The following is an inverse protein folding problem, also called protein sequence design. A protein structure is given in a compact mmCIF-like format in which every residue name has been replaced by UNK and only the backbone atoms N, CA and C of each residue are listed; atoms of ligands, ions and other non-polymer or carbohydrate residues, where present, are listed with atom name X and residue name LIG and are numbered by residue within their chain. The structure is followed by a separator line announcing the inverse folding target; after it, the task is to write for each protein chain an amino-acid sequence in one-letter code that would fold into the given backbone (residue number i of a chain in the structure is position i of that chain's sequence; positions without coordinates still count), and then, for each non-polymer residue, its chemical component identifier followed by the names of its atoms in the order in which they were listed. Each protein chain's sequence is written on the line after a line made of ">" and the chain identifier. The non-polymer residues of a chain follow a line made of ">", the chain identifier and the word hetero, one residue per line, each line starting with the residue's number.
data_IF_358568288250
#
_entry.id   IF_358568288250
#
_cell.length_a   1.000
_cell.length_b   1.000
_cell.length_c   1.000
_cell.angle_alpha   90.00
_cell.angle_beta   90.00
_cell.angle_gamma   90.00
#
_symmetry.space_group_name_H-M   'P 1'
#
loop_
_entity.id
_entity.type
_entity.pdbx_description
1 polymer ?
#
# COMPACT_ATOMS: atom_id res chain seq x y z
N UNK A 1 -19.34 48.83 10.96
CA UNK A 1 -18.21 47.75 11.92
C UNK A 1 -18.34 46.82 11.20
N UNK A 2 -16.53 46.63 10.90
CA UNK A 2 -15.77 45.85 10.11
C UNK A 2 -15.41 44.30 10.85
N UNK A 3 -15.81 43.26 10.62
CA UNK A 3 -15.37 41.75 11.31
C UNK A 3 -14.44 41.47 10.43
N UNK A 4 -12.92 41.72 11.41
CA UNK A 4 -11.53 41.12 10.58
C UNK A 4 -11.71 39.61 10.41
N UNK A 5 -10.89 39.49 9.16
CA UNK A 5 -11.01 37.69 8.53
C UNK A 5 -9.78 37.51 8.91
N UNK A 6 -10.25 36.25 10.26
CA UNK A 6 -8.65 35.98 10.58
C UNK A 6 -8.38 34.52 9.68
N UNK A 7 -7.52 34.73 8.89
CA UNK A 7 -6.74 33.93 8.24
C UNK A 7 -5.85 33.12 9.12
N UNK A 8 -6.41 31.36 9.58
CA UNK A 8 -5.52 30.88 9.96
C UNK A 8 -4.56 30.23 9.38
N UNK A 9 -3.41 30.76 9.70
CA UNK A 9 -1.95 30.56 8.78
C UNK A 9 -1.72 28.50 9.10
N UNK A 10 -1.59 28.37 8.07
CA UNK A 10 -1.06 26.81 8.36
C UNK A 10 0.40 27.03 8.82
N UNK A 11 1.00 25.58 9.70
CA UNK A 11 1.83 25.70 9.96
C UNK A 11 2.97 25.43 8.69
N UNK A 12 4.14 26.20 8.78
CA UNK A 12 4.87 26.44 6.96
C UNK A 12 5.49 24.97 7.55
N UNK A 13 5.48 23.72 7.17
CA UNK A 13 6.26 22.65 7.68
C UNK A 13 7.81 22.59 6.37
N UNK A 14 8.23 23.91 7.10
CA UNK A 14 10.36 24.47 6.02
C UNK A 14 10.53 23.92 6.87
N UNK A 15 11.17 22.81 7.16
CA UNK A 15 12.54 22.10 7.86
C UNK A 15 13.36 21.90 6.24
N UNK A 16 13.93 23.23 6.37
CA UNK A 16 15.15 22.96 4.99
C UNK A 16 15.89 22.09 5.03
N UNK A 17 16.51 21.37 3.99
CA UNK A 17 17.79 20.78 4.12
C UNK A 17 18.68 21.36 4.23
N UNK A 18 19.03 22.36 4.69
CA UNK A 18 20.23 23.29 4.83
C UNK A 18 20.35 23.57 6.54
N UNK A 19 19.23 23.45 6.86
CA UNK A 19 18.99 23.87 8.50
C UNK A 19 19.41 22.54 9.33
N UNK A 20 19.44 21.58 9.25
CA UNK A 20 19.92 19.96 9.63
C UNK A 20 21.66 20.26 9.74
N UNK A 21 22.60 21.25 8.92
CA UNK A 21 23.75 21.19 8.89
C UNK A 21 24.18 21.83 9.98
N UNK A 22 23.60 22.82 11.23
CA UNK A 22 23.88 23.69 12.02
C UNK A 22 23.91 22.88 13.44
N UNK A 23 23.08 21.33 13.57
CA UNK A 23 23.26 20.66 14.79
C UNK A 23 24.30 19.63 14.35
N UNK A 24 25.10 19.32 15.18
CA UNK A 24 25.73 18.58 15.46
C UNK A 24 25.12 17.14 16.09
N UNK A 25 24.46 16.28 15.31
CA UNK A 25 23.99 15.12 15.51
C UNK A 25 24.64 14.17 15.31
N UNK A 26 24.30 13.09 16.32
CA UNK A 26 25.22 11.57 16.46
C UNK A 26 24.83 10.94 15.34
N UNK A 27 25.56 9.89 15.50
CA UNK A 27 26.15 9.35 13.84
C UNK A 27 24.44 8.56 13.50
N UNK A 28 23.97 7.71 14.75
CA UNK A 28 22.21 7.25 15.12
C UNK A 28 22.09 8.30 14.84
N UNK A 29 21.74 9.36 14.79
CA UNK A 29 20.23 10.42 14.41
C UNK A 29 20.85 10.48 13.07
N UNK A 30 21.91 10.87 12.39
CA UNK A 30 21.97 10.78 11.02
C UNK A 30 21.48 9.82 10.08
N UNK A 31 21.89 8.71 10.67
CA UNK A 31 21.06 7.42 10.09
C UNK A 31 19.38 7.62 10.11
N UNK A 32 19.18 7.73 11.44
CA UNK A 32 17.67 8.31 11.38
C UNK A 32 17.09 9.26 10.62
N UNK A 33 17.95 10.28 10.19
CA UNK A 33 17.80 11.36 9.59
C UNK A 33 17.48 10.96 7.90
N UNK A 34 18.74 10.23 7.38
CA UNK A 34 19.04 9.62 5.84
C UNK A 34 17.74 8.35 5.64
N UNK A 35 17.19 8.20 6.59
CA UNK A 35 16.40 6.99 6.29
C UNK A 35 14.94 7.97 6.53
N UNK A 36 14.67 8.45 7.10
CA UNK A 36 13.43 9.82 6.86
C UNK A 36 13.93 10.99 5.18
N UNK A 37 14.86 11.15 5.20
CA UNK A 37 14.81 12.02 4.03
C UNK A 37 14.73 10.99 2.65
N UNK A 38 14.86 9.40 2.55
CA UNK A 38 14.32 8.87 1.45
C UNK A 38 12.91 8.37 1.95
N UNK A 39 12.14 8.63 2.69
CA UNK A 39 10.91 8.47 2.83
C UNK A 39 10.38 9.77 2.53
N UNK A 40 11.06 10.64 2.49
CA UNK A 40 10.40 11.80 2.29
C UNK A 40 10.41 12.51 1.03
N UNK A 41 11.57 11.60 -0.08
CA UNK A 41 11.21 12.13 -1.50
C UNK A 41 10.37 11.68 -1.92
N UNK A 42 9.36 10.19 -1.70
CA UNK A 42 8.25 10.04 -2.23
C UNK A 42 7.45 10.67 -1.81
N UNK A 43 6.96 12.38 -2.96
CA UNK A 43 5.31 13.08 -2.13
C UNK A 43 4.62 12.29 -3.17
N UNK A 44 3.61 11.81 -1.54
CA UNK A 44 2.65 10.84 -2.59
C UNK A 44 1.41 12.25 -3.14
N UNK A 45 0.92 12.01 -4.23
CA UNK A 45 -0.47 12.97 -5.06
C UNK A 45 -1.36 13.42 -3.52
N UNK A 46 -1.75 14.88 -3.92
CA UNK A 46 -2.68 15.59 -3.05
C UNK A 46 -3.70 16.11 -3.89
N UNK A 47 -5.20 15.64 -3.30
CA UNK A 47 -6.34 16.34 -2.90
C UNK A 47 -6.71 17.63 -1.71
N UNK A 48 -7.02 18.66 -2.71
CA UNK A 48 -8.21 19.34 -2.18
C UNK A 48 -9.49 19.32 -2.05
N UNK A 49 -10.41 19.97 -1.19
CA UNK A 49 -11.92 20.66 -1.46
C UNK A 49 -11.83 21.17 -2.33
N UNK A 50 -13.46 21.60 -2.89
CA UNK A 50 -13.74 22.38 -4.31
C UNK A 50 -15.07 23.21 -3.09
N UNK A 51 -15.07 23.03 -1.81
CA UNK A 51 -16.66 23.84 -1.42
C UNK A 51 -16.70 23.12 -0.35
N UNK A 52 -18.00 23.49 -0.08
CA UNK A 52 -18.92 22.86 1.36
C UNK A 52 -19.44 21.22 0.62
N UNK A 53 -20.13 20.45 1.90
CA UNK A 53 -21.04 19.91 1.57
C UNK A 53 -21.71 19.57 0.33
N UNK A 54 -21.69 18.48 -0.18
CA UNK A 54 -22.54 18.32 -1.87
C UNK A 54 -22.97 17.16 -2.04
N UNK A 55 -24.10 16.80 -2.79
CA UNK A 55 -24.74 15.14 -3.18
C UNK A 55 -23.38 14.50 -3.90
N UNK A 56 -22.52 15.10 -4.42
CA UNK A 56 -21.63 14.35 -5.28
C UNK A 56 -20.09 15.09 -4.63
N UNK A 57 -19.12 14.40 -4.70
CA UNK A 57 -18.05 14.56 -4.08
C UNK A 57 -17.30 15.45 -5.07
N UNK A 58 -16.92 16.71 -4.34
CA UNK A 58 -15.80 17.48 -5.20
C UNK A 58 -14.91 18.01 -4.59
N UNK A 59 -13.85 17.17 -5.01
CA UNK A 59 -12.29 17.29 -4.86
C UNK A 59 -11.31 17.92 -6.45
N UNK A 60 -10.16 17.84 -6.28
CA UNK A 60 -9.81 18.29 -7.26
C UNK A 60 -8.05 18.13 -6.58
N UNK A 61 -7.53 17.40 -7.58
CA UNK A 61 -5.87 17.31 -7.44
C UNK A 61 -4.94 18.23 -7.46
N UNK A 62 -4.04 18.50 -6.38
CA UNK A 62 -3.50 19.70 -6.16
C UNK A 62 -2.03 20.04 -7.21
N UNK A 63 -1.88 18.69 -7.73
CA UNK A 63 -0.92 18.40 -8.44
C UNK A 63 -0.72 18.89 -9.68
N UNK A 64 -0.06 19.56 -10.49
CA UNK A 64 -0.73 20.07 -11.90
C UNK A 64 -0.66 19.01 -13.02
N UNK A 65 -1.69 19.08 -13.98
CA UNK A 65 -1.94 18.13 -15.09
C UNK A 65 -0.91 17.47 -16.05
N UNK A 66 0.41 17.27 -15.52
CA UNK A 66 1.60 16.82 -16.27
C UNK A 66 1.45 15.51 -16.38
N UNK A 67 2.82 14.71 -16.90
CA UNK A 67 2.88 12.78 -16.85
C UNK A 67 3.33 12.62 -15.43
N UNK A 68 4.44 13.63 -15.29
CA UNK A 68 4.55 13.10 -13.22
C UNK A 68 3.67 12.93 -12.97
N UNK A 69 2.69 13.48 -12.79
CA UNK A 69 1.26 13.02 -11.63
C UNK A 69 0.48 12.20 -12.49
N UNK A 70 0.92 11.63 -13.71
CA UNK A 70 0.69 10.08 -14.05
C UNK A 70 0.83 9.45 -13.75
N UNK A 71 2.07 9.28 -13.88
CA UNK A 71 3.31 8.45 -13.02
C UNK A 71 3.01 8.17 -11.64
N UNK A 72 3.52 8.95 -10.75
CA UNK A 72 2.96 9.15 -9.36
C UNK A 72 1.61 8.61 -9.29
N UNK A 73 0.21 8.69 -9.97
CA UNK A 73 -0.62 7.79 -9.80
C UNK A 73 -0.92 6.12 -10.04
N UNK A 74 -0.30 6.22 -11.30
CA UNK A 74 0.44 4.66 -11.70
C UNK A 74 0.99 4.24 -10.66
N UNK A 75 2.05 4.66 -9.96
CA UNK A 75 3.20 4.04 -8.57
C UNK A 75 2.22 3.65 -7.62
N UNK A 76 1.24 4.57 -6.85
CA UNK A 76 0.65 4.55 -6.21
C UNK A 76 -0.58 3.66 -5.91
N UNK A 77 -1.23 2.80 -7.45
CA UNK A 77 -2.52 2.34 -7.57
C UNK A 77 -1.94 0.81 -8.16
N UNK A 78 -0.78 0.85 -8.98
CA UNK A 78 -0.42 0.07 -9.56
C UNK A 78 -1.06 -0.11 -10.91
N UNK A 79 -1.52 0.52 -11.53
CA UNK A 79 -1.79 0.43 -12.64
C UNK A 79 -2.11 1.87 -13.59
N UNK A 80 -2.15 2.09 -14.93
CA UNK A 80 -1.91 3.31 -15.61
C UNK A 80 -3.40 3.49 -16.06
N UNK A 81 -4.25 2.76 -15.87
CA UNK A 81 -5.33 2.89 -16.42
C UNK A 81 -6.54 4.09 -15.54
N UNK A 82 -6.58 4.86 -15.81
CA UNK A 82 -7.33 5.98 -15.27
C UNK A 82 -8.75 5.89 -14.44
N UNK A 83 -9.43 4.52 -15.50
CA UNK A 83 -11.21 4.51 -15.07
C UNK A 83 -10.79 3.48 -13.22
N UNK A 84 -9.83 2.89 -13.91
CA UNK A 84 -9.93 1.78 -12.49
C UNK A 84 -9.09 2.07 -11.53
N UNK A 85 -7.88 3.25 -11.77
CA UNK A 85 -7.43 4.32 -10.49
C UNK A 85 -8.47 5.34 -10.00
N UNK A 86 -9.45 5.54 -10.79
CA UNK A 86 -10.77 6.20 -10.24
C UNK A 86 -11.79 5.43 -9.24
N UNK A 87 -11.42 4.21 -9.92
CA UNK A 87 -12.47 3.18 -9.15
C UNK A 87 -12.15 2.58 -8.28
N UNK A 88 -10.54 2.47 -7.81
CA UNK A 88 -9.68 1.57 -6.43
C UNK A 88 -9.83 2.70 -5.74
N UNK A 89 -9.41 4.40 -6.28
CA UNK A 89 -9.60 5.31 -5.14
C UNK A 89 -10.78 5.38 -4.36
N UNK A 90 -11.89 4.97 -5.15
CA UNK A 90 -13.66 5.55 -4.46
C UNK A 90 -13.73 4.55 -3.53
N UNK A 91 -13.25 2.74 -3.69
CA UNK A 91 -13.67 2.04 -3.21
C UNK A 91 -12.58 2.54 -1.76
N UNK A 92 -11.45 2.30 -2.05
CA UNK A 92 -10.39 2.97 -0.69
C UNK A 92 -11.38 4.18 0.11
N UNK A 93 -11.73 5.13 -0.33
CA UNK A 93 -12.33 6.68 0.47
C UNK A 93 -13.60 6.15 1.22
N UNK A 94 -14.38 4.82 0.62
CA UNK A 94 -15.36 4.80 1.57
C UNK A 94 -15.36 4.04 2.69
N UNK A 95 -13.71 3.51 2.54
CA UNK A 95 -13.61 2.69 3.64
C UNK A 95 -13.50 3.59 5.26
N UNK A 96 -12.98 4.79 4.53
CA UNK A 96 -12.85 5.97 5.63
C UNK A 96 -14.04 6.49 6.92
N UNK A 97 -13.75 7.03 7.72
CA UNK A 97 -14.90 7.50 8.53
C UNK A 97 -15.36 9.02 8.28
N UNK A 98 -16.47 9.01 7.92
CA UNK A 98 -17.52 10.74 7.72
C UNK A 98 -16.70 11.47 7.06
N UNK A 99 -16.89 10.29 5.86
CA UNK A 99 -16.78 11.15 4.47
C UNK A 99 -17.91 11.55 3.97
N UNK A 100 -19.43 10.99 4.26
CA UNK A 100 -20.33 11.21 4.22
C UNK A 100 -21.44 11.26 5.61
N UNK A 101 -22.10 12.29 5.50
CA UNK A 101 -23.18 13.06 6.48
C UNK A 101 -24.51 13.28 5.90
N UNK A 102 -25.34 13.43 6.67
CA UNK A 102 -27.13 13.59 6.46
C UNK A 102 -27.01 14.75 5.62
N UNK A 103 -26.29 15.42 4.94
CA UNK A 103 -25.84 16.74 4.05
C UNK A 103 -25.49 16.40 3.09
N UNK A 104 -24.98 15.32 2.65
CA UNK A 104 -24.42 14.50 1.85
C UNK A 104 -22.92 14.50 1.94
N UNK A 105 -22.04 14.70 1.17
CA UNK A 105 -20.45 14.68 1.30
C UNK A 105 -19.82 15.64 1.42
N UNK A 106 -19.45 15.48 2.83
CA UNK A 106 -18.39 16.45 3.47
C UNK A 106 -16.64 16.41 2.37
N UNK A 107 -16.72 17.43 1.50
CA UNK A 107 -15.51 17.12 0.57
C UNK A 107 -14.39 17.09 1.06
N UNK A 108 -14.48 18.48 2.67
CA UNK A 108 -12.62 18.03 3.32
C UNK A 108 -12.52 17.31 3.63
N UNK A 109 -13.25 16.07 4.40
CA UNK A 109 -13.16 14.68 5.23
C UNK A 109 -12.74 13.91 3.68
N UNK A 110 -13.18 14.04 3.00
CA UNK A 110 -13.76 13.07 0.80
C UNK A 110 -11.94 13.41 1.05
N UNK A 111 -11.49 14.67 0.72
CA UNK A 111 -10.22 14.64 -0.03
C UNK A 111 -9.16 14.75 1.14
N UNK A 112 -9.58 14.71 2.43
CA UNK A 112 -8.14 14.07 3.60
C UNK A 112 -8.40 12.55 3.26
N UNK A 113 -9.58 11.76 3.28
CA UNK A 113 -9.39 10.52 2.70
C UNK A 113 -8.44 9.98 1.67
N UNK A 114 -8.94 11.11 0.68
CA UNK A 114 -7.95 10.41 -0.60
C UNK A 114 -6.56 11.05 -0.13
N UNK A 115 -5.97 12.03 0.85
CA UNK A 115 -4.84 11.98 0.58
C UNK A 115 -4.03 11.17 2.25
N UNK A 116 -4.68 10.47 2.60
CA UNK A 116 -4.35 9.52 3.59
C UNK A 116 -4.39 7.97 3.04
N UNK A 117 -5.28 7.08 2.09
CA UNK A 117 -5.46 6.55 1.19
C UNK A 117 -3.67 6.80 -0.06
N UNK A 118 -3.39 7.36 -0.40
CA UNK A 118 -2.27 7.33 -1.44
C UNK A 118 -1.22 7.80 -0.45
N UNK A 119 -1.21 8.07 0.55
CA UNK A 119 -0.11 8.01 1.38
C UNK A 119 0.05 6.77 2.17
N UNK A 120 -0.57 6.07 1.94
CA UNK A 120 -0.34 4.30 2.58
C UNK A 120 -0.08 3.35 1.27
N UNK A 121 -0.74 3.70 0.12
CA UNK A 121 -0.44 3.26 -1.10
C UNK A 121 0.71 3.73 -1.59
N UNK A 122 1.09 4.99 -1.72
CA UNK A 122 2.43 5.66 -1.96
C UNK A 122 3.48 4.86 -1.36
N UNK A 123 3.34 4.83 0.29
CA UNK A 123 4.17 3.74 1.17
C UNK A 123 4.08 2.15 0.79
N UNK A 124 3.38 1.26 0.14
CA UNK A 124 3.11 0.01 -0.29
C UNK A 124 3.56 -0.54 -1.52
N UNK A 125 3.96 1.07 -2.57
CA UNK A 125 4.12 0.93 -3.68
C UNK A 125 3.73 -0.04 -4.59
N UNK A 126 2.44 -0.82 -5.37
CA UNK A 126 2.11 -1.68 -5.76
C UNK A 126 2.71 -1.64 -7.17
N UNK A 127 3.39 -2.67 -7.53
CA UNK A 127 4.04 -2.87 -8.50
C UNK A 127 2.98 -3.55 -10.06
N UNK A 128 1.73 -3.80 -10.11
CA UNK A 128 1.11 -4.30 -10.98
C UNK A 128 -0.99 -4.05 -10.42
N UNK A 129 -1.92 -4.03 -10.88
CA UNK A 129 -3.16 -4.27 -10.68
C UNK A 129 -3.32 -4.85 -9.73
N UNK A 130 -2.69 -5.77 -9.78
CA UNK A 130 -3.12 -6.86 -8.39
C UNK A 130 -2.66 -6.37 -7.12
N UNK A 131 -1.46 -6.14 -6.93
CA UNK A 131 -1.17 -5.59 -6.19
C UNK A 131 -1.63 -4.15 -5.39
N UNK A 132 -2.07 -3.63 -6.43
CA UNK A 132 -2.97 -2.50 -6.14
C UNK A 132 -4.46 -2.30 -5.61
N UNK A 133 -4.92 -3.81 -6.25
CA UNK A 133 -6.12 -4.45 -5.29
C UNK A 133 -6.25 -5.01 -4.14
N UNK A 134 -4.54 -5.48 -3.74
CA UNK A 134 -4.63 -6.21 -2.59
C UNK A 134 -4.10 -5.01 -1.59
N UNK A 135 -3.63 -3.95 -1.80
CA UNK A 135 -3.06 -2.80 -0.69
C UNK A 135 -4.19 -2.08 -0.71
N UNK A 136 -5.32 -2.23 -1.62
CA UNK A 136 -6.42 -1.35 -1.33
C UNK A 136 -7.10 -1.64 -0.07
N UNK A 137 -7.47 -3.41 -0.17
CA UNK A 137 -8.23 -4.64 0.12
C UNK A 137 -7.72 -3.91 2.22
N UNK A 138 -6.27 -3.89 1.86
CA UNK A 138 -5.37 -3.69 3.52
C UNK A 138 -5.55 -2.95 4.26
N UNK A 139 -5.46 -1.48 3.20
CA UNK A 139 -6.39 -0.24 4.38
C UNK A 139 -7.82 -0.78 4.53
N UNK A 140 -8.81 -1.29 3.71
CA UNK A 140 -9.81 -1.28 4.12
C UNK A 140 -10.33 -2.43 5.60
N UNK A 141 -9.46 -3.55 5.22
CA UNK A 141 -9.18 -4.36 6.17
C UNK A 141 -8.72 -3.94 8.11
N UNK A 142 -7.49 -2.93 7.55
CA UNK A 142 -7.06 -2.11 8.44
C UNK A 142 -8.24 -1.04 9.31
N UNK A 143 -8.46 -0.34 8.44
CA UNK A 143 -10.55 0.53 8.27
C UNK A 143 -10.89 0.15 9.44
N UNK A 144 -11.20 -1.31 9.16
CA UNK A 144 -12.25 -2.49 9.95
C UNK A 144 -11.56 -2.91 11.51
N UNK A 145 -10.59 -3.39 11.45
CA UNK A 145 -9.63 -3.46 12.29
C UNK A 145 -9.88 -2.59 13.42
N UNK A 146 -9.42 -1.71 13.12
CA UNK A 146 -9.39 -0.35 14.11
C UNK A 146 -10.81 -0.21 14.36
N UNK A 147 -11.94 0.14 13.46
CA UNK A 147 -13.00 0.26 13.81
C UNK A 147 -13.33 -0.44 15.48
N UNK A 148 -13.24 -2.15 15.02
CA UNK A 148 -13.95 -2.76 15.80
C UNK A 148 -13.18 -2.36 17.43
N UNK A 149 -11.98 -2.39 17.03
CA UNK A 149 -10.74 -2.01 18.58
C UNK A 149 -11.23 -0.75 19.37
N UNK A 150 -11.53 0.45 18.49
CA UNK A 150 -12.27 1.49 18.71
C UNK A 150 -13.67 1.77 19.37
N UNK A 151 -14.87 0.43 19.09
CA UNK A 151 -15.68 0.30 19.56
C UNK A 151 -15.97 -0.62 20.43
N UNK A 152 -15.16 -1.79 20.63
CA UNK A 152 -14.69 -2.61 22.04
C UNK A 152 -14.24 -1.98 23.52
N UNK A 153 -13.29 -0.65 22.92
CA UNK A 153 -12.87 0.27 24.15
C UNK A 153 -13.83 1.52 24.97
N UNK A 154 -14.82 1.77 24.17
CA UNK A 154 -16.07 2.16 24.36
C UNK A 154 -17.55 2.00 25.01
N UNK A 155 -17.75 0.65 24.30
CA UNK A 155 -19.14 -0.06 24.74
C UNK A 155 -18.69 -0.80 26.23
N UNK A 156 -19.97 -0.52 27.01
CA UNK A 156 -20.29 -0.67 27.94
C UNK A 156 -20.59 -2.27 28.36
N UNK A 157 -21.15 -2.73 27.22
CA UNK A 157 -21.73 -4.08 27.67
C UNK A 157 -20.90 -5.10 27.16
N UNK A 158 -20.64 -5.96 27.55
CA UNK A 158 -19.87 -6.75 27.96
C UNK A 158 -19.73 -8.10 26.74
N UNK A 159 -21.23 -8.49 25.87
CA UNK A 159 -21.25 -9.01 24.95
C UNK A 159 -21.31 -8.42 23.57
N UNK A 160 -21.05 -7.09 23.63
CA UNK A 160 -20.80 -6.33 22.25
C UNK A 160 -19.07 -5.88 22.26
N UNK A 161 -18.59 -5.90 23.65
CA UNK A 161 -17.27 -5.75 23.73
C UNK A 161 -16.43 -7.28 23.18
N UNK A 162 -16.55 -8.06 23.62
CA UNK A 162 -16.54 -9.54 23.09
C UNK A 162 -16.53 -9.72 21.23
N UNK A 163 -17.53 -8.78 21.28
CA UNK A 163 -18.06 -9.10 19.71
C UNK A 163 -16.85 -8.94 19.22
N UNK A 164 -16.49 -7.13 19.22
CA UNK A 164 -15.97 -6.13 18.73
C UNK A 164 -13.54 -6.83 19.03
N UNK A 165 -13.79 -7.32 19.84
CA UNK A 165 -12.30 -7.46 20.46
C UNK A 165 -12.26 -9.26 19.01
N UNK A 166 -13.42 -9.98 18.91
CA UNK A 166 -13.00 -11.09 18.12
C UNK A 166 -12.83 -10.77 16.52
N UNK A 167 -14.14 -9.77 16.60
CA UNK A 167 -13.99 -9.05 14.95
C UNK A 167 -12.49 -8.49 14.47
N UNK A 168 -11.89 -7.59 15.67
CA UNK A 168 -11.03 -6.46 15.51
C UNK A 168 -9.84 -8.08 15.45
N UNK A 169 -9.82 -9.29 16.21
CA UNK A 169 -8.69 -10.12 16.02
C UNK A 169 -8.68 -10.94 14.95
N UNK A 170 -10.00 -11.38 14.46
CA UNK A 170 -10.15 -11.81 13.15
C UNK A 170 -9.29 -11.25 11.80
N UNK A 171 -9.86 -9.84 11.86
CA UNK A 171 -9.36 -8.83 10.71
C UNK A 171 -7.98 -8.86 10.46
N UNK A 172 -7.15 -8.69 12.05
CA UNK A 172 -5.47 -8.66 11.98
C UNK A 172 -4.75 -9.66 11.84
N UNK A 173 -5.77 -10.86 11.69
CA UNK A 173 -5.06 -12.10 11.45
C UNK A 173 -5.17 -11.88 9.81
N UNK A 174 -6.31 -11.66 9.24
CA UNK A 174 -6.45 -11.13 7.84
C UNK A 174 -5.18 -10.39 7.22
N UNK A 175 -5.31 -9.17 8.03
CA UNK A 175 -3.98 -8.36 7.43
C UNK A 175 -2.67 -8.89 7.27
N UNK A 176 -2.23 -9.46 8.66
CA UNK A 176 -0.87 -10.37 8.61
C UNK A 176 -1.20 -11.41 7.29
N UNK A 177 -2.13 -12.16 6.72
CA UNK A 177 -1.97 -13.20 5.68
C UNK A 177 -1.65 -12.43 4.36
N UNK A 178 -2.79 -11.12 4.25
CA UNK A 178 -1.79 -10.61 2.91
C UNK A 178 -0.77 -9.84 3.38
N UNK A 179 -0.13 -9.62 4.37
CA UNK A 179 1.32 -9.57 3.81
C UNK A 179 2.38 -10.19 3.64
N UNK A 180 1.74 -11.35 3.86
CA UNK A 180 2.81 -12.79 3.92
C UNK A 180 2.19 -12.86 2.13
N UNK A 181 0.82 -12.72 2.21
CA UNK A 181 0.71 -12.98 0.56
C UNK A 181 1.55 -12.01 -0.75
N UNK A 182 1.45 -10.55 -0.37
CA UNK A 182 2.03 -9.72 -0.85
C UNK A 182 3.74 -10.07 -0.92
N UNK A 183 3.90 -10.57 0.11
CA UNK A 183 5.54 -10.97 0.48
C UNK A 183 5.61 -12.34 -0.49
N UNK A 184 5.42 -12.65 -0.37
CA UNK A 184 5.28 -14.29 -1.72
C UNK A 184 4.98 -13.90 -3.19
N UNK A 185 4.62 -13.03 -3.12
CA UNK A 185 3.86 -12.43 -4.48
C UNK A 185 5.19 -11.84 -5.41
N UNK A 186 5.40 -10.79 -4.35
CA UNK A 186 6.85 -9.92 -4.60
C UNK A 186 8.68 -11.05 -4.73
N UNK A 187 8.18 -12.15 -4.18
CA UNK A 187 9.32 -12.86 -3.83
C UNK A 187 9.58 -14.22 -5.09
N UNK A 188 7.92 -14.40 -5.56
CA UNK A 188 8.31 -15.24 -6.93
C UNK A 188 8.84 -14.89 -8.15
N UNK A 189 9.38 -13.70 -8.77
CA UNK A 189 10.08 -12.97 -9.53
C UNK A 189 11.52 -13.43 -9.45
N UNK A 190 11.81 -14.14 -8.57
CA UNK A 190 13.39 -13.96 -7.96
C UNK A 190 13.66 -15.46 -8.41
N UNK A 191 13.28 -16.43 -9.65
CA UNK A 191 13.90 -17.62 -10.20
C UNK A 191 15.13 -17.05 -11.22
N UNK A 192 16.21 -16.75 -10.86
CA UNK A 192 17.33 -16.53 -11.19
C UNK A 192 17.12 -17.62 -12.77
N UNK A 193 16.93 -17.49 -13.25
CA UNK A 193 17.22 -18.58 -14.90
C UNK A 193 18.85 -18.53 -14.97
N UNK A 194 19.91 -18.88 -14.31
CA UNK A 194 21.28 -18.89 -14.48
C UNK A 194 21.21 -19.60 -16.21
N UNK A 195 21.20 -18.45 -17.10
CA UNK A 195 21.33 -19.28 -18.54
C UNK A 195 23.13 -19.35 -18.11
N UNK A 196 23.73 -20.59 -18.05
CA UNK A 196 25.20 -20.99 -18.90
C UNK A 196 25.01 -20.87 -19.95
N UNK A 197 25.64 -19.79 -20.75
CA UNK A 197 26.16 -20.00 -21.50
C UNK A 197 26.32 -21.22 -22.33
N UNK A 198 26.05 -21.93 -22.87
CA UNK A 198 26.74 -23.01 -23.60
C UNK A 198 26.84 -22.51 -24.62
N UNK A 199 28.11 -22.02 -25.19
CA UNK A 199 28.74 -22.22 -26.63
C UNK A 199 28.73 -23.36 -27.62
N UNK A 200 27.49 -22.99 -28.31
CA UNK A 200 27.06 -23.71 -28.98
C UNK A 200 27.68 -23.38 -30.54
N UNK A 201 29.30 -24.27 -30.88
CA UNK A 201 30.13 -24.12 -31.65
C UNK A 201 28.70 -24.66 -33.20
N UNK A 202 28.54 -24.77 -34.05
CA UNK A 202 27.56 -24.74 -35.53
C UNK A 202 27.31 -26.29 -35.31
N UNK A 203 26.40 -26.54 -35.10
CA UNK A 203 25.96 -28.06 -35.37
C UNK A 203 24.65 -28.85 -34.74
N UNK A 204 24.74 -28.89 -33.47
CA UNK A 204 23.82 -29.37 -32.68
C UNK A 204 22.15 -29.08 -32.44
N UNK A 205 21.69 -29.71 -32.93
CA UNK A 205 20.23 -29.69 -32.23
C UNK A 205 19.92 -30.35 -30.64
N UNK A 206 19.67 -29.16 -29.82
CA UNK A 206 19.74 -29.73 -28.58
C UNK A 206 18.17 -30.26 -27.89
N UNK A 207 17.95 -30.88 -27.73
CA UNK A 207 16.38 -31.72 -27.15
C UNK A 207 16.43 -30.60 -25.83
N UNK A 208 15.16 -30.11 -25.58
CA UNK A 208 14.99 -29.10 -24.28
C UNK A 208 14.41 -30.21 -23.45
N UNK A 209 15.27 -31.19 -22.31
CA UNK A 209 14.56 -31.91 -21.27
C UNK A 209 14.13 -31.05 -20.53
N UNK A 210 13.59 -30.74 -19.72
CA UNK A 210 12.97 -30.19 -18.33
C UNK A 210 13.61 -31.06 -17.28
N UNK A 211 14.86 -30.87 -17.00
CA UNK A 211 15.26 -31.48 -15.50
C UNK A 211 14.92 -30.76 -14.49
N UNK A 212 14.42 -31.77 -13.34
CA UNK A 212 14.19 -31.62 -12.17
C UNK A 212 15.39 -32.17 -11.40
N UNK A 213 16.09 -30.86 -11.08
CA UNK A 213 17.03 -31.57 -9.96
C UNK A 213 16.45 -32.22 -8.47
N UNK A 214 16.79 -33.57 -8.75
CA UNK A 214 17.58 -34.27 -7.64
C UNK A 214 16.68 -35.33 -6.21
N UNK A 215 16.10 -36.13 -7.08
CA UNK A 215 15.50 -36.88 -5.60
C UNK A 215 15.70 -38.41 -6.37
N UNK A 216 16.92 -38.75 -6.40
CA UNK A 216 17.74 -39.99 -6.46
C UNK A 216 17.84 -40.98 -5.24
N UNK A 217 17.94 -42.51 -5.35
CA UNK A 217 17.97 -43.53 -6.12
C UNK A 217 17.43 -44.60 -4.71
N UNK A 218 17.26 -45.54 -5.67
CA UNK A 218 17.56 -46.59 -5.96
C UNK A 218 16.78 -47.55 -6.48
N UNK A 219 16.59 -48.38 -7.29
CA UNK A 219 16.24 -50.04 -7.68
C UNK A 219 17.22 -50.63 -8.05
N UNK A 220 16.59 -51.79 -7.04
CA UNK A 220 17.87 -53.28 -7.54
C UNK A 220 17.23 -54.35 -6.59
N UNK A 221 16.03 -55.06 -7.52
CA UNK A 221 15.44 -56.31 -7.85
C UNK A 221 17.06 -57.61 -7.53
N UNK A 222 16.27 -58.44 -6.73
CA UNK A 222 16.11 -59.78 -7.45
C UNK A 222 15.24 -60.81 -6.89
N UNK A 223 14.61 -61.69 -7.18
CA UNK A 223 14.04 -63.02 -6.76
C UNK A 223 15.13 -64.06 -6.16
N UNK A 224 14.49 -65.11 -5.19
CA UNK A 224 14.32 -66.54 -5.41
C UNK A 224 14.18 -66.79 -3.67
N UNK A 225 12.97 -67.79 -3.67
CA UNK A 225 12.91 -69.24 -3.28
C UNK A 225 13.34 -69.57 -1.61
N UNK A 226 12.64 -70.17 -0.85
CA UNK A 226 12.59 -71.71 -0.01
C UNK A 226 12.75 -70.66 1.52
N UNK A 227 11.78 -71.89 2.22
CA UNK A 227 12.58 -71.83 3.43
C UNK A 227 10.73 -71.88 4.26
#
# INVERSE_FOLDING_TARGET
>A
MAKKNVKRKKPRDKTNSKDLVKKKYTDEEKVRLANYLERVKRKPIKFKSLGSNSDEPKIALKDPKDLLRKVKMMEALGTPESDLQTHLLDQVIQTFRGTVSTEGFDNDKVALACNYALSILNGIQPQDEIEGMLAIQMIGIHNMAMNCICRAMRTKRVDYMNLYINGGAKLSRVFANQMEALKKYRGKGQQKIVIEHVNVSEGGKAIVGVVNPGGGGLRGGNDKKRG
#
